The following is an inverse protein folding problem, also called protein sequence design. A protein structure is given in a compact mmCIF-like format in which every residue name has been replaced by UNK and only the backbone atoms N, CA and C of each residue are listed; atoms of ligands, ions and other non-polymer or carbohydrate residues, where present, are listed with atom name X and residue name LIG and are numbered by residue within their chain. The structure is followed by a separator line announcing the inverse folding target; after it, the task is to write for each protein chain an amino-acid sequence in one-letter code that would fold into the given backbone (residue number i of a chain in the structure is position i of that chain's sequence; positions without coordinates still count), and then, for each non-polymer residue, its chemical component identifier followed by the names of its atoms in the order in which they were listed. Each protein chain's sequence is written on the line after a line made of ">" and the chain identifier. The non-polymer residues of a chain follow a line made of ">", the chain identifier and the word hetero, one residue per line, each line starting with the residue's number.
data_IF_432167885346
#
_entry.id   IF_432167885346
#
_cell.length_a   1.000
_cell.length_b   1.000
_cell.length_c   1.000
_cell.angle_alpha   90.00
_cell.angle_beta   90.00
_cell.angle_gamma   90.00
#
_symmetry.space_group_name_H-M   'P 1'
#
loop_
_entity.id
_entity.type
_entity.pdbx_description
1 polymer ?
#
# COMPACT_ATOMS: atom_id res chain seq x y z
N UNK A 1 -8.94 -8.84 31.04
CA UNK A 1 -8.13 -8.56 30.15
C UNK A 1 -9.30 -8.34 28.63
N UNK A 2 -9.18 -6.78 28.76
CA UNK A 2 -10.05 -6.10 28.09
C UNK A 2 -9.73 -5.92 26.31
N UNK A 3 -10.27 -7.02 25.52
CA UNK A 3 -10.24 -7.08 24.33
C UNK A 3 -10.64 -6.12 23.37
N UNK A 4 -9.71 -5.55 23.11
CA UNK A 4 -9.68 -4.03 22.30
C UNK A 4 -10.48 -4.33 20.86
N UNK A 5 -11.95 -4.23 20.74
CA UNK A 5 -12.72 -4.33 19.69
C UNK A 5 -11.96 -3.20 18.85
N UNK A 6 -11.16 -3.53 17.50
CA UNK A 6 -11.11 -2.89 16.67
C UNK A 6 -11.83 -1.85 15.80
N UNK A 7 -12.00 -0.43 16.24
CA UNK A 7 -13.05 0.12 15.49
C UNK A 7 -12.45 0.80 14.10
N UNK A 8 -13.22 -0.28 13.48
CA UNK A 8 -13.29 -0.35 12.01
C UNK A 8 -13.75 1.30 11.46
N UNK A 9 -14.83 1.56 12.07
CA UNK A 9 -15.31 2.91 11.63
C UNK A 9 -13.99 3.97 11.65
N UNK A 10 -13.69 4.33 10.25
CA UNK A 10 -13.18 5.35 9.94
C UNK A 10 -12.05 5.02 8.45
N UNK A 11 -11.51 3.57 8.85
CA UNK A 11 -10.78 3.23 7.71
C UNK A 11 -11.55 3.29 6.64
N UNK A 12 -10.90 3.28 5.19
CA UNK A 12 -11.47 3.02 4.00
C UNK A 12 -10.96 1.87 3.56
N UNK A 13 -11.89 0.90 2.99
CA UNK A 13 -11.07 -0.30 2.60
C UNK A 13 -11.20 -0.10 0.91
N UNK A 14 -9.70 -0.33 0.25
CA UNK A 14 -9.10 -0.37 -1.29
C UNK A 14 -10.05 -1.68 -1.74
N UNK A 15 -10.66 -1.84 -2.72
CA UNK A 15 -10.86 -2.93 -3.69
C UNK A 15 -10.46 -3.53 -4.17
N UNK A 16 -10.37 -4.95 -3.70
CA UNK A 16 -9.46 -5.98 -4.68
C UNK A 16 -9.83 -6.23 -6.38
N UNK A 17 -9.66 -4.90 -7.22
CA UNK A 17 -9.89 -5.48 -8.79
C UNK A 17 -9.06 -5.86 -9.37
N UNK A 18 -9.54 -6.92 -10.33
CA UNK A 18 -8.83 -7.14 -11.61
C UNK A 18 -7.19 -6.18 -12.06
N UNK A 19 -7.75 -5.01 -12.09
CA UNK A 19 -7.19 -4.17 -12.51
C UNK A 19 -5.93 -3.72 -11.52
N UNK A 20 -6.39 -3.40 -10.40
CA UNK A 20 -5.06 -3.51 -9.14
C UNK A 20 -4.42 -4.89 -8.93
N UNK A 21 -5.01 -6.09 -9.23
CA UNK A 21 -3.89 -7.31 -9.58
C UNK A 21 -3.05 -7.05 -10.62
N UNK A 22 -3.17 -6.82 -11.85
CA UNK A 22 -2.69 -6.27 -12.74
C UNK A 22 -1.20 -5.52 -12.14
N UNK A 23 -1.68 -4.44 -11.63
CA UNK A 23 -0.71 -3.37 -11.38
C UNK A 23 0.17 -4.24 -10.46
N UNK A 24 -0.84 -4.68 -9.06
CA UNK A 24 0.72 -5.37 -8.66
C UNK A 24 1.17 -6.02 -8.86
N UNK A 25 1.27 -7.50 -9.99
CA UNK A 25 2.00 -7.90 -10.62
C UNK A 25 2.97 -7.35 -11.30
N UNK A 26 2.53 -6.38 -12.13
CA UNK A 26 3.99 -5.12 -12.78
C UNK A 26 5.30 -4.76 -11.76
N UNK A 27 4.28 -4.50 -10.36
CA UNK A 27 5.25 -3.54 -9.16
C UNK A 27 6.04 -4.37 -8.98
N UNK A 28 5.17 -6.11 -8.74
CA UNK A 28 6.30 -7.15 -8.31
C UNK A 28 7.14 -7.44 -8.84
N UNK A 29 7.02 -7.59 -10.03
CA UNK A 29 7.96 -7.60 -11.16
C UNK A 29 9.17 -6.52 -11.11
N UNK A 30 8.66 -5.31 -11.43
CA UNK A 30 9.70 -4.55 -11.70
C UNK A 30 10.62 -4.11 -10.04
N UNK A 31 10.38 -4.13 -8.87
CA UNK A 31 10.77 -4.08 -7.55
C UNK A 31 11.03 -5.40 -6.89
N UNK A 32 10.68 -6.16 -7.38
CA UNK A 32 10.80 -7.77 -6.85
C UNK A 32 10.13 -7.72 -5.67
N UNK A 33 9.25 -7.22 -5.34
CA UNK A 33 8.35 -7.50 -3.99
C UNK A 33 7.57 -9.04 -4.11
N UNK A 34 7.21 -9.42 -2.63
CA UNK A 34 6.22 -10.37 -2.26
C UNK A 34 4.85 -9.52 -2.65
N UNK A 35 4.22 -10.64 -3.28
CA UNK A 35 2.84 -10.55 -3.30
C UNK A 35 1.89 -9.41 -3.05
N UNK A 36 1.76 -10.11 -1.68
CA UNK A 36 0.89 -9.01 -0.68
C UNK A 36 1.61 -7.46 -0.45
N UNK A 37 2.84 -7.05 -0.76
CA UNK A 37 3.25 -6.37 -0.50
C UNK A 37 3.42 -5.08 -1.75
N UNK A 38 3.26 -6.22 -2.89
CA UNK A 38 2.81 -5.88 -4.56
C UNK A 38 1.20 -4.94 -4.45
N UNK A 39 0.71 -5.96 -4.06
CA UNK A 39 -1.29 -5.68 -3.76
C UNK A 39 -1.10 -4.24 -2.48
N UNK A 40 -0.35 -3.89 -1.67
CA UNK A 40 -0.33 -2.89 -0.68
C UNK A 40 0.24 -1.41 -1.73
N UNK A 41 1.17 -1.71 -2.63
CA UNK A 41 1.58 -0.96 -2.86
C UNK A 41 0.59 -0.38 -4.16
N UNK A 42 0.34 -0.92 -4.54
CA UNK A 42 -0.99 -1.12 -5.84
C UNK A 42 -2.54 -0.23 -5.42
N UNK A 43 -2.61 -1.12 -3.85
CA UNK A 43 -3.55 0.25 -3.76
C UNK A 43 -2.84 1.27 -3.43
N UNK A 44 -2.23 1.76 -2.21
CA UNK A 44 -1.55 3.23 -1.87
C UNK A 44 -1.48 4.10 -3.09
N UNK A 45 -0.75 3.77 -4.62
CA UNK A 45 -1.22 3.96 -5.73
C UNK A 45 -2.41 4.52 -6.21
N UNK A 46 -3.06 3.61 -5.89
CA UNK A 46 -4.34 4.14 -6.89
C UNK A 46 -5.45 5.22 -5.98
N UNK A 47 -5.23 4.94 -4.38
CA UNK A 47 -5.67 5.76 -3.32
C UNK A 47 -5.08 7.45 -3.60
N UNK A 48 -3.38 7.31 -3.93
CA UNK A 48 -2.65 8.98 -4.13
C UNK A 48 -3.24 9.22 -5.25
N UNK A 49 -3.74 9.22 -6.41
CA UNK A 49 -4.48 9.46 -7.40
C UNK A 49 -5.63 10.48 -6.80
N UNK A 50 -6.07 10.27 -5.51
CA UNK A 50 -7.18 11.05 -4.51
C UNK A 50 -6.03 12.13 -3.70
N UNK A 51 -5.34 13.23 -4.32
CA UNK A 51 -4.88 14.18 -3.41
C UNK A 51 -4.52 13.69 -1.97
N UNK A 52 -3.01 13.84 -1.62
CA UNK A 52 -2.43 14.03 -0.08
C UNK A 52 -2.63 13.00 0.99
N UNK A 53 -1.74 11.57 0.35
CA UNK A 53 -2.34 10.74 1.11
C UNK A 53 -0.57 10.23 1.57
N UNK A 54 -0.51 9.66 2.57
CA UNK A 54 0.81 9.18 3.41
C UNK A 54 1.26 8.13 3.17
N UNK A 55 2.22 7.03 3.18
CA UNK A 55 2.30 5.63 3.26
C UNK A 55 2.98 5.69 4.13
N UNK A 56 2.37 4.92 4.73
CA UNK A 56 2.58 4.38 6.38
C UNK A 56 3.80 2.73 6.30
N UNK A 57 5.02 2.77 5.97
CA UNK A 57 5.69 1.62 6.29
C UNK A 57 6.59 1.09 6.34
N UNK A 58 7.54 0.27 7.22
CA UNK A 58 8.41 -0.42 8.04
C UNK A 58 8.83 -1.44 7.50
N UNK A 59 8.51 -1.75 6.66
CA UNK A 59 9.52 -2.79 5.55
C UNK A 59 10.32 -2.26 4.72
N UNK A 60 11.52 -2.60 4.95
CA UNK A 60 12.25 -1.84 4.05
C UNK A 60 12.58 -1.85 2.79
N UNK A 61 11.96 -3.23 2.02
CA UNK A 61 12.01 -3.31 0.67
C UNK A 61 10.97 -2.78 -0.27
N UNK A 62 9.58 -2.87 0.56
CA UNK A 62 8.53 -1.93 0.31
C UNK A 62 8.69 -0.86 0.25
N UNK A 63 9.29 0.12 1.43
CA UNK A 63 9.78 1.48 1.53
C UNK A 63 10.44 1.67 0.37
N UNK A 64 11.33 0.87 -0.02
CA UNK A 64 12.15 1.80 -1.70
C UNK A 64 11.33 1.80 -2.25
N UNK A 65 10.51 0.83 -2.58
CA UNK A 65 9.56 0.73 -3.75
C UNK A 65 8.53 1.40 -3.67
N UNK A 66 8.20 1.76 -2.64
CA UNK A 66 7.18 3.11 -2.38
C UNK A 66 7.97 4.62 -2.67
N UNK A 67 8.93 4.57 -2.29
CA UNK A 67 9.83 5.73 -2.91
C UNK A 67 9.74 6.02 -3.91
N UNK A 68 10.84 4.32 -4.93
CA UNK A 68 10.79 4.88 -6.46
C UNK A 68 9.35 4.90 -7.18
N UNK A 69 8.17 4.96 -6.45
CA UNK A 69 6.47 5.34 -6.98
C UNK A 69 6.47 6.94 -6.56
N UNK A 70 7.73 7.43 -5.84
CA UNK A 70 6.93 9.03 -5.64
C UNK A 70 6.04 9.23 -4.33
N UNK A 71 5.61 8.02 -3.42
CA UNK A 71 4.89 8.15 -2.30
C UNK A 71 5.47 8.72 -1.00
N UNK A 72 4.73 10.13 -0.55
CA UNK A 72 5.10 10.37 0.61
C UNK A 72 5.21 9.09 1.85
N UNK A 73 6.36 8.58 2.18
CA UNK A 73 6.47 7.90 3.38
C UNK A 73 6.38 8.21 4.71
N UNK A 74 6.10 7.52 5.41
CA UNK A 74 5.95 7.98 7.14
C UNK A 74 6.03 6.34 7.53
N UNK A 75 6.87 6.64 9.04
CA UNK A 75 8.13 7.03 9.51
C UNK A 75 8.85 8.29 8.35
N UNK A 76 9.97 8.79 9.02
CA UNK A 76 10.75 8.95 8.26
C UNK A 76 12.05 7.91 8.26
#
# INVERSE_FOLDING_TARGET
>A
MAEGRLRWSGVAVAEVSTQLIRRAADLAARHVLRAFDAVQLAAALAVREAEGTRFACWDDELRQAARSENLTLVPR
#
